data_IF_436880606645
#
_entry.id   IF_436880606645
#
_cell.length_a   1.000
_cell.length_b   1.000
_cell.length_c   1.000
_cell.angle_alpha   90.00
_cell.angle_beta   90.00
_cell.angle_gamma   90.00
#
_symmetry.space_group_name_H-M   'P 1'
#
loop_
_entity.id
_entity.type
_entity.pdbx_description
1 polymer ?
#
# COMPACT_ATOMS: atom_id res chain seq x y z
N UNK A 1 5.74 30.11 -5.79
CA UNK A 1 6.29 29.20 -4.90
C UNK A 1 7.59 29.97 -4.47
N UNK A 2 8.78 30.70 -5.57
CA UNK A 2 10.01 31.21 -4.91
C UNK A 2 9.98 32.58 -3.56
N UNK A 3 8.79 33.38 -4.14
CA UNK A 3 8.47 34.39 -2.94
C UNK A 3 8.18 33.38 -1.47
N UNK A 4 7.04 32.58 -1.73
CA UNK A 4 6.83 31.80 -0.39
C UNK A 4 7.62 31.11 0.38
N UNK A 5 8.67 30.90 -0.56
CA UNK A 5 9.70 29.71 0.11
C UNK A 5 10.85 30.66 0.85
N UNK A 6 11.19 31.91 0.09
CA UNK A 6 11.85 33.01 0.96
C UNK A 6 11.04 33.54 2.11
N UNK A 7 9.97 33.62 2.39
CA UNK A 7 9.07 34.08 3.26
C UNK A 7 9.60 33.04 4.73
N UNK A 8 9.09 31.81 4.26
CA UNK A 8 10.01 30.36 5.09
C UNK A 8 11.38 30.31 5.75
N UNK A 9 12.25 30.80 5.01
CA UNK A 9 13.42 30.84 5.02
C UNK A 9 13.82 32.07 6.02
N UNK A 10 13.33 33.29 5.66
CA UNK A 10 13.26 34.35 6.54
C UNK A 10 12.43 34.47 7.94
N UNK A 11 11.37 33.27 7.82
CA UNK A 11 10.73 32.97 9.37
C UNK A 11 11.68 32.23 10.14
N UNK A 12 12.54 31.19 9.61
CA UNK A 12 12.87 30.20 10.42
C UNK A 12 13.97 30.28 11.38
N UNK A 13 14.60 31.49 11.34
CA UNK A 13 15.44 31.75 12.63
C UNK A 13 14.38 31.95 13.70
N UNK A 14 13.30 33.05 14.13
CA UNK A 14 12.44 33.24 14.61
C UNK A 14 11.77 31.80 15.37
N UNK A 15 11.50 31.28 14.68
CA UNK A 15 11.03 29.92 14.92
C UNK A 15 11.86 28.98 15.78
N UNK A 16 13.08 28.92 15.23
CA UNK A 16 14.46 27.65 15.78
C UNK A 16 14.80 28.13 17.09
N UNK A 17 14.70 29.80 17.30
CA UNK A 17 15.36 30.27 19.12
C UNK A 17 14.30 29.83 19.84
N UNK A 18 13.10 29.35 19.85
CA UNK A 18 12.33 29.15 20.81
C UNK A 18 11.81 27.63 20.97
N UNK A 19 12.67 26.59 22.00
CA UNK A 19 12.57 25.34 22.16
C UNK A 19 11.33 24.89 22.20
N UNK A 20 10.88 23.58 21.90
CA UNK A 20 9.48 23.11 21.97
C UNK A 20 8.51 23.06 23.26
N UNK A 21 9.72 22.79 24.54
CA UNK A 21 9.17 23.00 25.72
C UNK A 21 8.55 24.51 26.39
N UNK A 22 9.50 25.39 25.65
CA UNK A 22 9.31 26.40 25.86
C UNK A 22 7.79 27.04 25.22
N UNK A 23 7.34 26.61 23.70
CA UNK A 23 6.26 26.90 23.34
C UNK A 23 4.95 26.06 24.09
N UNK A 24 5.26 24.77 24.84
CA UNK A 24 3.75 24.23 25.61
C UNK A 24 3.85 25.00 26.95
N UNK A 25 4.76 25.44 27.29
CA UNK A 25 4.82 26.81 28.28
C UNK A 25 3.77 27.85 27.89
N UNK A 26 4.60 28.12 27.27
CA UNK A 26 4.04 29.37 26.74
C UNK A 26 2.21 29.34 25.58
N UNK A 27 1.68 28.30 25.63
CA UNK A 27 0.60 28.05 25.08
C UNK A 27 0.34 26.42 25.22
N UNK A 28 -0.49 26.70 27.08
CA UNK A 28 -1.06 24.92 27.69
C UNK A 28 -2.15 24.89 26.41
N UNK A 29 -2.61 25.23 25.46
CA UNK A 29 -3.46 24.90 24.22
C UNK A 29 -2.85 24.44 23.40
N UNK A 30 -1.90 24.42 23.02
CA UNK A 30 -0.85 24.24 21.86
C UNK A 30 -1.41 22.57 21.16
N UNK A 31 -1.63 21.83 22.68
CA UNK A 31 -2.09 20.40 21.60
C UNK A 31 -3.25 20.01 21.03
N UNK A 32 -4.44 20.99 21.75
CA UNK A 32 -5.56 20.94 20.82
C UNK A 32 -5.20 21.98 19.20
N UNK A 33 -4.90 22.92 19.73
CA UNK A 33 -5.02 23.60 18.29
C UNK A 33 -3.69 23.31 17.15
N UNK A 34 -2.94 22.40 17.60
CA UNK A 34 -2.35 21.75 16.75
C UNK A 34 -2.57 20.03 16.46
N UNK A 35 -3.44 19.77 16.73
CA UNK A 35 -4.19 18.53 16.52
C UNK A 35 -5.47 18.02 15.53
N UNK A 36 -5.49 17.20 14.40
CA UNK A 36 -6.60 17.49 13.55
C UNK A 36 -7.45 16.08 13.62
N UNK A 37 -8.12 16.04 14.01
CA UNK A 37 -8.95 14.57 14.25
C UNK A 37 -9.97 14.16 13.19
N UNK A 38 -9.65 13.07 12.60
CA UNK A 38 -10.57 12.69 11.47
C UNK A 38 -11.25 10.92 11.67
N UNK A 39 -12.21 11.17 11.90
CA UNK A 39 -13.22 9.57 12.58
C UNK A 39 -11.98 8.95 13.32
N UNK A 40 -11.60 7.77 13.34
CA UNK A 40 -10.61 7.38 14.67
C UNK A 40 -9.04 7.56 14.22
N UNK A 41 -8.94 8.57 13.61
CA UNK A 41 -7.38 9.07 13.16
C UNK A 41 -7.16 10.26 14.05
N UNK A 42 -6.14 10.55 15.29
CA UNK A 42 -5.55 11.61 15.66
C UNK A 42 -4.35 11.91 15.26
N UNK A 43 -3.97 13.12 14.41
CA UNK A 43 -2.73 13.54 13.98
C UNK A 43 -2.67 14.77 14.80
N UNK A 44 -1.40 14.39 15.99
CA UNK A 44 -0.83 15.10 16.84
C UNK A 44 0.34 15.82 16.02
N UNK A 45 0.36 16.64 15.66
CA UNK A 45 1.46 17.92 15.16
C UNK A 45 2.09 18.93 16.00
N UNK A 46 1.42 18.94 17.30
CA UNK A 46 1.96 20.16 17.95
C UNK A 46 3.31 19.60 18.74
N UNK A 47 4.23 19.19 18.38
CA UNK A 47 5.42 18.23 18.90
C UNK A 47 6.45 18.52 17.87
N UNK A 48 6.36 19.80 16.98
CA UNK A 48 6.70 20.59 16.07
C UNK A 48 7.23 21.87 16.05
N UNK A 49 8.42 22.31 15.52
CA UNK A 49 8.93 23.55 15.66
C UNK A 49 7.98 24.58 14.76
N UNK A 50 6.71 24.45 14.90
CA UNK A 50 5.99 25.72 14.38
C UNK A 50 4.81 26.06 14.94
N UNK A 51 4.26 27.97 15.05
CA UNK A 51 3.30 28.63 15.10
C UNK A 51 2.21 28.38 14.14
N UNK A 52 1.12 29.74 14.69
CA UNK A 52 0.23 29.84 13.81
C UNK A 52 1.09 30.20 12.27
N UNK A 53 2.14 31.29 11.88
CA UNK A 53 2.73 32.18 11.42
C UNK A 53 3.66 30.95 10.29
N UNK A 54 3.79 30.27 10.89
CA UNK A 54 4.84 29.22 10.33
C UNK A 54 3.60 27.84 9.48
N UNK A 55 2.71 27.84 10.01
CA UNK A 55 1.50 27.42 9.52
C UNK A 55 0.95 27.50 8.09
N UNK A 56 0.56 29.09 8.26
CA UNK A 56 0.04 29.95 7.76
C UNK A 56 1.06 30.11 6.27
N UNK A 57 2.09 30.51 6.43
CA UNK A 57 3.47 30.32 5.53
C UNK A 57 3.52 29.07 4.64
N UNK A 58 3.54 27.62 5.49
CA UNK A 58 3.66 26.63 4.48
C UNK A 58 2.35 26.46 3.93
N UNK A 59 1.15 26.56 4.11
CA UNK A 59 0.18 26.92 3.57
C UNK A 59 -0.38 27.73 2.08
N UNK A 60 0.49 29.15 2.69
CA UNK A 60 0.94 29.97 1.19
C UNK A 60 2.13 28.98 0.35
N UNK A 61 2.59 28.88 0.85
CA UNK A 61 3.96 27.62 0.47
C UNK A 61 3.45 26.65 -0.68
N UNK A 62 2.02 25.72 0.28
CA UNK A 62 1.30 25.09 -0.82
C UNK A 62 0.35 25.43 -1.82
N UNK A 63 0.14 26.83 -2.03
CA UNK A 63 -1.12 27.30 -3.05
C UNK A 63 -0.28 27.54 -3.59
N UNK A 64 1.08 28.13 -3.98
CA UNK A 64 1.92 28.94 -4.59
C UNK A 64 2.74 27.56 -4.92
N UNK A 65 2.57 26.33 -5.18
CA UNK A 65 3.09 25.26 -5.58
C UNK A 65 1.76 25.18 -6.08
N UNK A 66 1.03 25.10 -6.42
CA UNK A 66 -0.45 24.90 -7.13
C UNK A 66 -0.97 23.27 -6.52
N UNK A 67 -1.05 23.08 -4.77
CA UNK A 67 -0.97 21.25 -4.44
C UNK A 67 -2.67 21.29 -4.62
N UNK A 68 -3.38 21.79 -4.99
CA UNK A 68 -4.97 21.55 -5.24
C UNK A 68 -5.20 21.29 -6.03
N UNK A 69 -4.82 22.08 -7.63
CA UNK A 69 -4.77 21.66 -8.64
C UNK A 69 -3.94 20.25 -9.20
N UNK A 70 -2.86 20.08 -8.95
CA UNK A 70 -2.19 18.64 -8.90
C UNK A 70 -3.00 17.90 -7.83
N UNK A 71 -3.38 18.01 -6.99
CA UNK A 71 -4.21 16.66 -6.68
C UNK A 71 -5.90 16.70 -7.79
N UNK A 72 -6.34 17.96 -7.80
CA UNK A 72 -7.53 17.51 -9.02
C UNK A 72 -7.28 16.48 -9.87
N UNK A 73 -6.02 17.41 -10.92
CA UNK A 73 -5.30 16.49 -11.98
C UNK A 73 -5.41 14.65 -11.40
N UNK A 74 -4.54 14.29 -10.24
CA UNK A 74 -4.73 13.07 -10.12
C UNK A 74 -5.87 12.48 -9.68
N UNK A 75 -6.58 13.09 -9.43
CA UNK A 75 -8.24 12.40 -9.08
C UNK A 75 -9.40 12.47 -10.69
N UNK A 76 -8.83 12.98 -11.46
CA UNK A 76 -9.71 13.62 -12.46
C UNK A 76 -8.97 12.31 -13.34
N UNK A 77 -7.88 11.57 -13.25
CA UNK A 77 -7.10 10.71 -14.19
C UNK A 77 -6.30 11.35 -15.09
N UNK A 78 -5.75 12.67 -14.78
CA UNK A 78 -4.85 13.01 -15.97
C UNK A 78 -3.77 12.62 -15.90
N UNK A 79 -3.05 11.96 -16.89
CA UNK A 79 -1.35 11.88 -16.91
C UNK A 79 -0.23 12.44 -16.23
N UNK A 80 -0.76 12.61 -15.25
CA UNK A 80 0.32 13.31 -14.50
C UNK A 80 1.68 12.73 -13.93
N UNK A 81 1.90 11.35 -14.49
CA UNK A 81 3.45 10.69 -14.87
C UNK A 81 3.33 11.12 -16.20
N UNK A 82 4.57 12.04 -15.80
CA UNK A 82 4.83 12.43 -17.67
C UNK A 82 5.90 11.48 -18.36
N UNK A 83 6.57 11.13 -17.41
CA UNK A 83 7.59 10.16 -17.99
C UNK A 83 6.90 9.19 -18.81
N UNK A 84 6.11 7.95 -18.35
CA UNK A 84 5.24 7.51 -18.60
C UNK A 84 3.98 7.66 -19.50
N UNK A 85 3.39 8.68 -19.58
CA UNK A 85 2.39 9.60 -20.15
C UNK A 85 1.23 8.26 -19.48
N UNK A 86 0.90 8.40 -17.97
CA UNK A 86 0.20 7.48 -17.36
C UNK A 86 -0.48 8.59 -16.56
N UNK A 87 -2.24 8.06 -16.23
CA UNK A 87 -2.43 8.54 -14.89
C UNK A 87 -2.25 7.75 -13.74
N UNK A 88 -2.37 8.53 -12.79
CA UNK A 88 -1.94 7.88 -11.12
C UNK A 88 -3.24 7.92 -10.06
N UNK A 89 -4.21 6.47 -10.65
CA UNK A 89 -5.20 6.26 -9.92
C UNK A 89 -5.81 5.06 -8.94
N UNK A 90 -3.96 4.91 -8.05
CA UNK A 90 -4.63 4.49 -7.25
C UNK A 90 -6.11 4.46 -6.30
N UNK A 91 -5.93 6.41 -6.12
CA UNK A 91 -7.33 6.27 -5.12
C UNK A 91 -8.89 5.54 -5.94
N UNK A 92 -8.51 5.37 -6.93
CA UNK A 92 -10.02 4.68 -7.84
C UNK A 92 -10.65 3.01 -7.12
N UNK A 93 -9.19 2.53 -6.98
CA UNK A 93 -9.23 0.84 -6.17
C UNK A 93 -9.48 0.90 -5.11
N UNK A 94 -10.14 2.12 -4.15
CA UNK A 94 -11.07 2.26 -2.73
C UNK A 94 -12.23 3.08 -2.91
N UNK A 95 -12.44 3.09 -4.39
CA UNK A 95 -13.84 3.97 -4.60
C UNK A 95 -14.88 3.14 -3.89
N UNK A 96 -16.09 4.10 -3.67
CA UNK A 96 -17.75 3.44 -3.97
C UNK A 96 -17.95 2.96 -5.22
N UNK A 97 -19.07 2.55 -5.46
CA UNK A 97 -19.89 1.99 -6.75
C UNK A 97 -20.25 2.64 -7.75
N UNK A 98 -20.75 4.30 -6.50
CA UNK A 98 -21.30 5.23 -7.55
C UNK A 98 -19.86 6.57 -8.02
N UNK A 99 -18.94 6.16 -7.19
CA UNK A 99 -18.05 7.27 -7.45
C UNK A 99 -17.31 6.92 -9.11
N UNK A 100 -16.88 7.89 -9.74
CA UNK A 100 -16.32 8.11 -11.04
C UNK A 100 -15.12 8.41 -10.97
N UNK A 101 -13.98 7.23 -11.64
CA UNK A 101 -12.67 7.86 -11.86
C UNK A 101 -12.51 7.08 -13.33
N UNK A 102 -11.60 8.29 -13.61
CA UNK A 102 -11.17 8.14 -15.36
C UNK A 102 -10.06 7.57 -15.67
N UNK A 103 -9.75 7.05 -16.50
CA UNK A 103 -8.36 6.54 -17.09
C UNK A 103 -8.81 6.31 -18.61
N UNK A 104 -7.98 7.35 -19.57
CA UNK A 104 -8.22 7.24 -20.65
C UNK A 104 -9.94 7.86 -21.46
N UNK A 105 -10.93 8.58 -20.46
CA UNK A 105 -11.75 9.06 -21.17
C UNK A 105 -12.52 7.87 -20.39
N UNK A 106 -12.65 6.45 -19.88
CA UNK A 106 -13.17 5.71 -19.42
C UNK A 106 -13.45 5.76 -18.09
N UNK A 107 -14.79 4.96 -17.27
CA UNK A 107 -15.05 4.87 -16.19
C UNK A 107 -14.08 3.60 -15.28
N UNK A 108 -13.07 3.67 -14.56
CA UNK A 108 -12.60 2.57 -14.23
C UNK A 108 -13.51 2.00 -13.14
N UNK A 109 -13.98 2.55 -12.34
CA UNK A 109 -14.84 2.15 -11.38
C UNK A 109 -15.68 0.36 -11.02
N UNK A 110 -16.37 0.18 -12.24
CA UNK A 110 -17.07 -1.58 -12.64
C UNK A 110 -16.09 -2.05 -12.62
N UNK A 111 -14.85 -1.88 -13.47
CA UNK A 111 -13.53 -2.84 -13.28
C UNK A 111 -12.71 -3.18 -12.52
N UNK A 112 -12.61 -2.11 -11.29
CA UNK A 112 -12.27 -2.73 -10.07
C UNK A 112 -13.05 -3.41 -9.57
N UNK A 113 -14.43 -3.18 -9.29
CA UNK A 113 -15.56 -3.72 -8.26
C UNK A 113 -15.33 -4.98 -8.76
N UNK A 114 -15.48 -5.45 -10.30
CA UNK A 114 -15.34 -6.49 -10.82
C UNK A 114 -14.63 -7.72 -10.10
N UNK A 115 -13.54 -6.80 -10.19
CA UNK A 115 -11.93 -7.78 -9.77
C UNK A 115 -11.76 -7.62 -8.46
N UNK A 116 -12.34 -6.89 -7.19
CA UNK A 116 -12.71 -6.79 -5.92
C UNK A 116 -13.78 -8.46 -5.69
N UNK A 117 -15.04 -7.87 -6.34
CA UNK A 117 -15.90 -9.31 -6.60
C UNK A 117 -15.17 -10.44 -6.53
N UNK A 118 -14.23 -10.62 -7.67
CA UNK A 118 -13.73 -11.87 -8.17
C UNK A 118 -12.77 -12.48 -6.67
N UNK A 119 -12.00 -11.31 -6.16
CA UNK A 119 -11.38 -11.65 -5.15
C UNK A 119 -11.90 -12.33 -4.20
N UNK A 120 -12.61 -11.80 -3.45
CA UNK A 120 -13.54 -11.41 -2.07
C UNK A 120 -14.04 -13.54 -2.55
N UNK A 121 -14.73 -14.04 -3.46
CA UNK A 121 -15.24 -14.75 -3.82
C UNK A 121 -14.00 -15.55 -3.96
N UNK A 122 -12.79 -15.70 -4.73
CA UNK A 122 -11.86 -16.69 -4.39
C UNK A 122 -11.37 -16.69 -3.31
N UNK A 123 -11.17 -15.46 -2.38
CA UNK A 123 -10.74 -15.94 -1.15
C UNK A 123 -11.64 -16.29 -0.05
N UNK A 124 -12.61 -16.56 -0.01
CA UNK A 124 -13.73 -17.14 0.42
C UNK A 124 -14.03 -18.78 0.28
N UNK A 125 -13.77 -18.91 -1.25
CA UNK A 125 -13.72 -20.50 -1.93
C UNK A 125 -12.53 -20.91 -0.68
N UNK A 126 -11.02 -20.34 -0.92
CA UNK A 126 -10.17 -21.00 -0.32
C UNK A 126 -9.99 -21.09 1.14
N UNK A 127 -10.33 -20.06 2.06
CA UNK A 127 -10.92 -20.40 2.98
C UNK A 127 -11.93 -21.35 3.99
N UNK A 128 -13.31 -21.31 2.95
CA UNK A 128 -14.15 -22.56 3.10
C UNK A 128 -13.92 -23.86 2.59
N UNK A 129 -12.76 -23.85 1.75
CA UNK A 129 -12.28 -25.31 1.58
C UNK A 129 -13.18 -25.59 0.36
N UNK A 130 -14.13 -24.56 -0.39
CA UNK A 130 -14.72 -24.86 -1.75
C UNK A 130 -13.83 -25.00 -2.82
N UNK A 131 -12.77 -23.95 -2.70
CA UNK A 131 -11.39 -24.06 -3.64
C UNK A 131 -10.55 -24.82 -2.71
N UNK A 132 -9.91 -26.00 -3.28
CA UNK A 132 -8.99 -27.04 -2.57
C UNK A 132 -8.12 -27.48 -3.24
N UNK A 133 -7.11 -27.61 -3.32
CA UNK A 133 -6.05 -28.52 -3.23
C UNK A 133 -6.01 -29.84 -3.69
N UNK A 134 -5.15 -30.56 -3.64
CA UNK A 134 -4.76 -32.26 -4.14
C UNK A 134 -5.28 -32.77 -2.75
N UNK A 135 -4.83 -31.95 -1.51
CA UNK A 135 -5.09 -32.53 -0.34
C UNK A 135 -6.19 -32.00 0.63
N UNK A 136 -6.77 -31.17 -0.24
CA UNK A 136 -7.90 -30.60 0.39
C UNK A 136 -7.96 -29.49 0.74
N UNK A 137 -8.88 -28.85 2.03
CA UNK A 137 -8.86 -27.58 2.54
C UNK A 137 -7.28 -26.83 2.45
N UNK A 138 -7.22 -25.62 1.34
CA UNK A 138 -5.38 -25.33 2.15
C UNK A 138 -5.30 -24.59 3.49
N UNK A 139 -4.24 -24.96 3.58
CA UNK A 139 -3.67 -24.46 5.06
C UNK A 139 -2.09 -23.63 5.06
N UNK A 140 -2.01 -23.31 4.06
CA UNK A 140 -0.98 -22.54 3.65
C UNK A 140 -0.88 -21.44 2.44
N UNK A 141 -0.65 -20.67 2.43
CA UNK A 141 -0.55 -19.61 1.33
C UNK A 141 1.03 -19.33 0.80
N UNK A 142 1.73 -19.10 -0.10
CA UNK A 142 3.03 -18.65 -0.35
C UNK A 142 2.60 -17.63 -1.33
N UNK A 143 3.05 -16.17 -0.94
CA UNK A 143 2.94 -15.29 -1.89
C UNK A 143 4.24 -14.70 -2.51
N UNK A 144 4.59 -15.08 -3.87
CA UNK A 144 5.70 -14.68 -3.90
C UNK A 144 5.94 -13.32 -5.01
N UNK A 145 6.92 -12.22 -4.68
CA UNK A 145 6.56 -11.63 -5.48
C UNK A 145 7.94 -10.10 -4.84
N UNK A 146 8.48 -9.53 -5.62
CA UNK A 146 9.29 -8.09 -4.76
C UNK A 146 8.73 -6.68 -4.83
N UNK A 147 9.29 -6.13 -3.89
CA UNK A 147 9.19 -4.87 -4.10
C UNK A 147 7.82 -4.29 -3.61
N UNK A 148 6.72 -3.92 -4.35
CA UNK A 148 5.63 -3.26 -4.40
C UNK A 148 4.51 -4.63 -3.82
N UNK A 149 4.97 -5.86 -4.74
CA UNK A 149 3.92 -6.82 -4.67
C UNK A 149 4.38 -7.89 -3.12
N UNK A 150 5.00 -7.42 -2.44
CA UNK A 150 5.95 -7.97 -1.50
C UNK A 150 5.38 -6.99 0.04
N UNK A 151 6.01 -5.80 0.10
CA UNK A 151 5.60 -5.11 1.01
C UNK A 151 4.45 -4.53 1.67
N UNK A 152 3.62 -4.53 1.19
CA UNK A 152 1.77 -3.91 1.04
C UNK A 152 1.43 -5.27 1.55
N UNK A 153 1.43 -6.10 1.17
CA UNK A 153 0.55 -7.58 1.60
C UNK A 153 1.40 -8.13 2.99
N UNK A 154 2.94 -8.32 2.76
CA UNK A 154 3.30 -8.21 4.12
C UNK A 154 3.16 -7.41 5.79
N UNK A 155 3.01 -6.31 5.25
CA UNK A 155 2.36 -5.18 5.92
C UNK A 155 1.34 -5.23 6.53
N UNK A 156 -0.05 -5.80 5.82
CA UNK A 156 -1.47 -5.65 5.88
C UNK A 156 -1.81 -7.04 6.84
N UNK A 157 -1.03 -7.94 6.44
CA UNK A 157 -1.47 -9.07 6.88
C UNK A 157 -0.91 -9.05 8.28
N UNK A 158 0.34 -8.63 8.51
CA UNK A 158 1.08 -8.54 10.12
C UNK A 158 0.30 -7.64 10.82
N UNK A 159 -0.30 -6.61 10.48
CA UNK A 159 -0.88 -5.71 11.19
C UNK A 159 -2.09 -6.00 11.68
N UNK A 160 -2.91 -6.72 10.43
CA UNK A 160 -4.08 -7.12 10.46
C UNK A 160 -4.33 -8.51 11.28
N UNK A 161 -3.29 -8.86 11.98
CA UNK A 161 -3.24 -10.28 12.69
C UNK A 161 -4.57 -10.98 13.41
N UNK A 162 -4.43 -10.10 14.13
CA UNK A 162 -5.99 -10.71 15.24
C UNK A 162 -7.22 -11.07 14.45
N UNK A 163 -7.16 -9.99 13.13
CA UNK A 163 -8.19 -10.78 12.69
C UNK A 163 -8.25 -12.00 11.00
N UNK A 164 -7.24 -12.44 11.73
CA UNK A 164 -6.49 -13.49 10.32
C UNK A 164 -7.76 -15.22 11.16
N UNK A 165 -8.05 -15.44 10.00
CA UNK A 165 -8.64 -16.89 10.09
C UNK A 165 -8.08 -18.06 9.45
N UNK A 166 -7.11 -17.76 8.53
CA UNK A 166 -6.30 -19.02 7.92
C UNK A 166 -6.59 -18.39 6.40
N UNK A 167 -6.18 -19.16 5.44
CA UNK A 167 -4.64 -20.12 5.67
C UNK A 167 -3.64 -18.88 6.20
N UNK A 168 -2.47 -20.16 6.31
CA UNK A 168 -1.09 -19.49 6.84
C UNK A 168 -0.04 -18.42 5.75
N UNK A 169 -0.05 -17.50 6.14
CA UNK A 169 0.55 -16.62 4.89
C UNK A 169 1.84 -16.79 5.20
N UNK A 170 2.92 -17.14 3.96
CA UNK A 170 4.41 -17.24 3.47
C UNK A 170 4.42 -15.44 2.89
N UNK A 171 5.82 -15.25 2.55
CA UNK A 171 6.17 -14.47 1.76
C UNK A 171 7.49 -14.71 1.17
N UNK A 172 7.65 -14.92 0.00
CA UNK A 172 8.81 -15.21 -0.71
C UNK A 172 9.43 -13.95 -1.73
N UNK A 173 10.23 -12.99 -1.09
CA UNK A 173 10.17 -11.88 -2.16
C UNK A 173 11.95 -12.11 -3.13
N UNK A 174 13.36 -12.41 -1.94
CA UNK A 174 14.53 -12.32 -2.50
C UNK A 174 14.48 -13.44 -3.46
N UNK A 175 15.99 -13.12 -4.63
CA UNK A 175 16.13 -14.27 -5.47
C UNK A 175 17.30 -15.34 -4.76
N UNK A 176 17.75 -14.77 -3.79
CA UNK A 176 18.91 -15.87 -3.04
C UNK A 176 17.24 -16.86 -2.69
N UNK A 177 18.07 -18.33 -2.81
CA UNK A 177 17.94 -19.49 -3.01
C UNK A 177 17.26 -19.91 -0.84
N UNK A 178 17.57 -19.27 -0.23
CA UNK A 178 17.52 -19.46 1.20
C UNK A 178 16.12 -18.92 1.35
N UNK A 179 15.55 -17.70 0.95
CA UNK A 179 14.05 -17.39 0.87
C UNK A 179 13.21 -18.26 0.63
N UNK A 180 13.53 -18.73 -0.54
CA UNK A 180 12.37 -20.05 -1.02
C UNK A 180 12.30 -21.03 -0.34
N UNK A 181 13.30 -21.75 0.14
CA UNK A 181 14.05 -22.88 0.51
C UNK A 181 12.94 -23.17 2.29
N UNK A 182 13.37 -21.74 3.05
CA UNK A 182 13.01 -21.88 4.02
C UNK A 182 11.33 -21.44 4.06
N UNK A 183 10.80 -20.96 3.16
CA UNK A 183 9.32 -20.83 3.32
C UNK A 183 8.83 -21.98 2.98
N UNK A 184 9.37 -23.15 2.08
CA UNK A 184 8.94 -24.21 1.39
C UNK A 184 9.26 -25.36 2.59
N UNK A 185 9.82 -25.00 3.59
CA UNK A 185 10.53 -26.03 4.12
C UNK A 185 9.12 -26.69 5.01
N UNK A 186 8.97 -27.88 5.55
CA UNK A 186 7.94 -28.02 6.16
C UNK A 186 6.49 -27.85 5.85
N UNK A 187 6.08 -27.79 4.63
CA UNK A 187 5.01 -26.91 3.90
C UNK A 187 4.78 -28.91 3.38
N UNK A 188 3.37 -28.56 2.88
CA UNK A 188 2.81 -29.97 2.21
C UNK A 188 2.17 -28.88 0.75
N UNK A 189 3.12 -29.87 -0.54
CA UNK A 189 2.29 -29.18 -1.72
C UNK A 189 0.98 -29.47 -2.24
N UNK A 190 0.24 -30.69 -1.23
CA UNK A 190 -1.27 -30.71 -1.33
C UNK A 190 -1.99 -30.19 -1.01
N UNK A 191 -1.77 -29.10 0.07
CA UNK A 191 -2.43 -28.19 1.04
C UNK A 191 -2.04 -26.66 0.92
N UNK A 192 -1.09 -26.52 0.24
CA UNK A 192 -0.34 -25.24 -0.21
C UNK A 192 -0.59 -24.53 -1.28
N UNK A 193 -1.54 -23.04 -1.07
CA UNK A 193 -1.69 -22.48 -2.02
C UNK A 193 -0.57 -21.63 -2.78
N UNK A 194 0.13 -21.53 -4.13
CA UNK A 194 1.13 -20.57 -4.74
C UNK A 194 0.70 -19.36 -5.11
N UNK A 195 0.78 -17.85 -4.76
CA UNK A 195 0.17 -16.62 -5.17
C UNK A 195 1.76 -16.03 -6.16
N UNK A 196 1.47 -16.06 -7.44
CA UNK A 196 2.26 -14.75 -7.61
C UNK A 196 1.84 -14.00 -7.99
N UNK A 197 2.92 -12.74 -7.76
CA UNK A 197 2.15 -11.56 -7.75
C UNK A 197 3.46 -10.78 -8.28
N UNK A 198 3.28 -10.53 -9.78
CA UNK A 198 4.13 -8.94 -10.61
C UNK A 198 2.87 -8.64 -11.59
N UNK A 199 3.54 -7.34 -11.47
CA UNK A 199 2.61 -6.28 -12.47
C UNK A 199 3.22 -6.54 -14.04
N UNK A 200 4.24 -7.01 -13.86
CA UNK A 200 5.18 -7.12 -15.53
C UNK A 200 5.20 -8.30 -15.79
N UNK A 201 5.19 -9.74 -14.76
CA UNK A 201 4.91 -10.63 -15.10
C UNK A 201 6.40 -11.73 -15.73
N UNK A 202 7.39 -10.01 -15.70
CA UNK A 202 8.47 -10.57 -16.13
C UNK A 202 10.03 -10.21 -15.11
N UNK A 203 9.43 -10.10 -14.11
CA UNK A 203 10.43 -9.70 -13.03
C UNK A 203 11.14 -11.08 -12.78
N UNK A 204 12.80 -11.11 -12.41
CA UNK A 204 13.91 -11.95 -12.49
C UNK A 204 13.28 -12.99 -11.45
N UNK A 205 13.56 -11.97 -10.19
CA UNK A 205 13.24 -12.48 -8.75
C UNK A 205 12.05 -13.36 -8.78
N UNK A 206 10.79 -12.52 -8.94
CA UNK A 206 9.26 -13.24 -8.87
C UNK A 206 9.48 -14.82 -9.62
N UNK A 207 9.82 -14.29 -11.09
CA UNK A 207 9.71 -15.69 -11.89
C UNK A 207 10.72 -16.80 -11.77
N UNK A 208 12.00 -16.07 -10.94
CA UNK A 208 13.27 -17.54 -10.68
C UNK A 208 12.35 -18.57 -9.51
N UNK A 209 11.44 -17.67 -8.58
CA UNK A 209 11.11 -18.09 -7.43
C UNK A 209 9.76 -18.78 -7.43
N UNK A 210 8.71 -18.24 -8.61
CA UNK A 210 7.67 -18.80 -9.47
C UNK A 210 8.17 -20.32 -9.74
N UNK A 211 9.22 -20.29 -10.82
CA UNK A 211 9.68 -21.68 -11.28
C UNK A 211 10.14 -22.77 -10.25
N UNK A 212 10.89 -22.34 -9.80
CA UNK A 212 11.69 -22.76 -8.08
C UNK A 212 9.70 -23.74 -7.20
N UNK A 213 8.68 -22.83 -6.81
CA UNK A 213 7.50 -23.12 -6.28
C UNK A 213 7.11 -24.19 -7.19
N UNK A 214 6.90 -24.04 -8.52
CA UNK A 214 6.04 -25.00 -9.79
C UNK A 214 6.68 -26.61 -9.42
N UNK A 215 8.34 -26.23 -9.53
CA UNK A 215 9.07 -27.52 -9.22
C UNK A 215 8.66 -28.49 -8.39
N UNK A 216 8.94 -27.36 -7.42
CA UNK A 216 8.73 -28.48 -5.82
C UNK A 216 7.13 -28.74 -5.73
N UNK A 217 6.10 -28.26 -6.60
CA UNK A 217 4.26 -29.43 -6.44
C UNK A 217 4.27 -29.87 -7.43
N UNK A 218 5.36 -29.73 -8.81
CA UNK A 218 5.06 -30.74 -10.06
C UNK A 218 6.04 -31.75 -9.33
N UNK A 219 6.63 -31.83 -8.52
CA UNK A 219 8.15 -33.45 -7.70
C UNK A 219 7.10 -34.16 -7.22
N UNK A 220 5.83 -33.76 -6.69
CA UNK A 220 5.47 -34.18 -5.03
C UNK A 220 3.82 -34.57 -5.85
N UNK A 221 2.87 -33.92 -7.20
CA UNK A 221 1.49 -33.89 -7.08
C UNK A 221 1.54 -34.14 -8.56
N UNK A 222 2.30 -34.25 -9.81
CA UNK A 222 2.96 -34.24 -10.94
C UNK A 222 2.24 -33.06 -11.72
N UNK A 223 2.22 -33.01 -13.04
CA UNK A 223 2.38 -31.78 -13.97
C UNK A 223 0.91 -31.46 -13.44
N UNK A 224 -0.28 -32.10 -13.96
CA UNK A 224 -1.60 -31.79 -14.14
C UNK A 224 -2.19 -31.12 -12.97
N UNK A 225 -1.21 -30.59 -11.66
CA UNK A 225 -1.39 -30.12 -10.61
C UNK A 225 -1.11 -28.84 -10.33
N UNK A 226 -0.90 -28.54 -11.26
CA UNK A 226 -0.31 -27.05 -11.12
C UNK A 226 -0.97 -26.20 -12.09
#
# INVERSE_FOLDING_TARGET
MVQAFAALEAHRPAVARVPLRKRFEDDPGRFNRFTISFRDLLLDYSKNLVDDETMRLLVALADAADIEKHRAAMFSGEAINRTEKRPVLHVALRSVPDDVYRAGGENVVPAVHAVLGRMAEFAEGVRSGAIAGAGGRFTDVVSIGIGGSDLGPRMATRALRAFHDGPRVHYVSNVDGADIGDALAGLDPATTLVLVASKTFTTIETMTNAGTARRWIVAALGEDKV
#
